data_IF_141075825588
#
_entry.id   IF_141075825588
#
_cell.length_a   1.000
_cell.length_b   1.000
_cell.length_c   1.000
_cell.angle_alpha   90.00
_cell.angle_beta   90.00
_cell.angle_gamma   90.00
#
_symmetry.space_group_name_H-M   'P 1'
#
loop_
_entity.id
_entity.type
_entity.pdbx_description
1 polymer ?
#
# COMPACT_ATOMS: atom_id res chain seq x y z
N UNK A 1 -1.28 -10.21 -15.72
CA UNK A 1 -1.88 -8.95 -13.94
C UNK A 1 -3.36 -9.25 -14.34
N UNK A 2 -4.21 -8.94 -13.45
CA UNK A 2 -5.42 -9.22 -12.83
C UNK A 2 -5.58 -8.21 -11.79
N UNK A 3 -6.46 -7.00 -12.12
CA UNK A 3 -7.04 -6.25 -10.81
C UNK A 3 -8.28 -6.73 -10.13
N UNK A 4 -8.82 -6.60 -8.71
CA UNK A 4 -9.85 -6.83 -8.15
C UNK A 4 -9.80 -6.00 -6.33
N UNK A 5 -11.12 -6.30 -5.66
CA UNK A 5 -11.35 -5.40 -4.94
C UNK A 5 -10.38 -6.13 -3.74
N UNK A 6 -10.23 -5.31 -2.63
CA UNK A 6 -9.41 -5.14 -1.68
C UNK A 6 -10.15 -6.18 -1.04
N UNK A 7 -9.70 -7.45 -0.13
CA UNK A 7 -10.19 -8.49 0.69
C UNK A 7 -9.21 -8.26 2.59
N UNK A 8 -9.80 -8.32 3.39
CA UNK A 8 -9.02 -8.21 4.74
C UNK A 8 -7.67 -9.01 5.13
N UNK A 9 -7.99 -10.21 3.82
CA UNK A 9 -6.76 -11.34 3.73
C UNK A 9 -5.34 -10.29 3.03
N UNK A 10 -5.53 -9.66 2.76
CA UNK A 10 -4.68 -9.09 1.73
C UNK A 10 -3.56 -7.74 2.34
N UNK A 11 -4.24 -7.50 3.71
CA UNK A 11 -4.29 -6.13 4.60
C UNK A 11 -2.33 -6.10 4.81
N UNK A 12 -1.90 -7.29 5.45
CA UNK A 12 -0.23 -7.74 5.65
C UNK A 12 0.29 -7.16 4.43
N UNK A 13 0.23 -8.01 3.36
CA UNK A 13 0.84 -8.03 1.85
C UNK A 13 0.72 -6.43 1.74
N UNK A 14 -0.37 -5.71 1.72
CA UNK A 14 0.03 -4.28 1.32
C UNK A 14 0.79 -3.23 1.69
N UNK A 15 0.61 -3.57 3.39
CA UNK A 15 1.43 -3.08 4.53
C UNK A 15 2.93 -3.39 4.12
N UNK A 16 2.97 -4.74 3.82
CA UNK A 16 4.79 -5.04 3.56
C UNK A 16 5.31 -3.99 1.98
N UNK A 17 4.30 -4.19 1.29
CA UNK A 17 4.32 -3.93 -0.44
C UNK A 17 4.28 -2.02 0.13
N UNK A 18 3.81 -1.05 0.93
CA UNK A 18 3.97 0.16 1.22
C UNK A 18 5.23 0.32 1.57
N UNK A 19 5.74 -0.31 2.45
CA UNK A 19 7.11 -0.30 3.64
C UNK A 19 8.00 -0.10 2.68
N UNK A 20 8.11 -1.56 2.02
CA UNK A 20 9.31 -2.05 0.89
C UNK A 20 9.10 -1.09 -0.50
N UNK A 21 8.30 -0.25 -0.84
CA UNK A 21 8.59 0.99 -1.70
C UNK A 21 8.77 2.23 -1.64
N UNK A 22 8.15 2.33 -0.30
CA UNK A 22 8.75 4.11 0.67
C UNK A 22 10.44 3.54 0.69
N UNK A 23 10.71 2.32 1.81
CA UNK A 23 12.07 2.42 1.87
C UNK A 23 13.44 2.18 0.66
N UNK A 24 12.39 1.68 -0.28
CA UNK A 24 13.36 1.28 -1.49
C UNK A 24 13.31 2.01 -2.66
N UNK A 25 11.86 2.69 -3.03
CA UNK A 25 11.87 3.52 -4.45
C UNK A 25 11.69 5.37 -3.65
N UNK A 26 11.48 5.31 -3.14
CA UNK A 26 11.46 6.72 -2.55
C UNK A 26 12.52 7.41 -1.50
N UNK A 27 13.41 6.14 -0.72
CA UNK A 27 14.73 6.70 -0.31
C UNK A 27 15.49 7.78 -1.63
N UNK A 28 15.30 7.88 -2.76
CA UNK A 28 15.83 8.41 -3.51
C UNK A 28 16.11 10.06 -3.62
N UNK A 29 14.43 10.24 -2.67
CA UNK A 29 13.92 11.89 -2.64
C UNK A 29 14.04 11.95 -0.86
N UNK A 30 13.94 11.33 0.02
CA UNK A 30 13.76 11.49 1.10
C UNK A 30 14.84 10.90 2.14
N UNK A 31 15.13 11.57 2.97
CA UNK A 31 16.38 11.28 4.43
C UNK A 31 15.92 9.97 4.88
N UNK A 32 16.78 9.38 5.21
CA UNK A 32 16.50 8.11 6.28
C UNK A 32 14.96 8.09 7.65
N UNK A 33 15.52 9.14 8.29
CA UNK A 33 14.73 10.15 9.34
C UNK A 33 13.47 9.88 8.45
N UNK A 34 13.21 11.09 7.07
CA UNK A 34 11.98 11.09 6.83
C UNK A 34 11.32 9.55 6.45
N UNK A 35 11.75 8.50 6.10
CA UNK A 35 11.30 7.83 5.99
C UNK A 35 10.89 6.58 6.80
N UNK A 36 11.37 6.64 7.76
CA UNK A 36 11.27 5.89 8.94
C UNK A 36 10.05 6.60 9.87
N UNK A 37 10.20 7.64 9.82
CA UNK A 37 8.45 8.32 10.11
C UNK A 37 7.64 8.43 9.25
N UNK A 38 7.50 8.37 7.71
CA UNK A 38 6.45 7.63 7.03
C UNK A 38 5.96 6.58 6.79
N UNK A 39 6.91 5.50 7.11
CA UNK A 39 6.58 4.31 6.82
C UNK A 39 7.69 3.60 8.35
N UNK A 40 6.97 3.45 9.29
CA UNK A 40 7.81 2.77 10.61
C UNK A 40 7.89 1.43 10.57
N UNK A 41 7.28 0.80 9.88
CA UNK A 41 7.66 -1.17 10.09
C UNK A 41 7.22 -1.47 10.81
N UNK A 42 6.32 -0.80 11.64
CA UNK A 42 5.14 -1.32 12.31
C UNK A 42 3.78 -0.34 12.15
N UNK A 43 3.17 -1.57 11.44
CA UNK A 43 2.01 -1.09 10.99
C UNK A 43 0.71 -1.74 11.84
N UNK A 44 -0.09 -0.53 12.34
CA UNK A 44 -1.73 -1.52 12.53
C UNK A 44 -2.24 -2.04 11.90
N UNK A 45 -2.57 -3.05 11.61
CA UNK A 45 -3.15 -3.75 10.47
C UNK A 45 -4.88 -3.74 10.94
N UNK A 46 -4.84 -3.39 12.11
CA UNK A 46 -6.83 -3.19 12.27
C UNK A 46 -6.44 -2.20 11.95
N UNK A 47 -6.41 -0.70 11.86
CA UNK A 47 -6.78 0.47 11.32
C UNK A 47 -6.73 0.48 9.99
N UNK A 48 -5.48 -0.20 9.00
CA UNK A 48 -4.98 -0.12 7.92
C UNK A 48 -6.21 -1.25 7.10
N UNK A 49 -6.42 -2.27 7.66
CA UNK A 49 -8.24 -2.69 7.11
C UNK A 49 -9.02 -1.86 6.88
N UNK A 50 -9.55 -1.16 8.49
CA UNK A 50 -10.64 -0.34 8.68
C UNK A 50 -10.34 0.42 7.22
N UNK A 51 -9.26 1.28 7.32
CA UNK A 51 -9.54 2.58 6.18
C UNK A 51 -9.50 2.15 4.89
N UNK A 52 -8.74 0.84 4.53
CA UNK A 52 -8.52 0.01 3.31
C UNK A 52 -10.16 -0.48 2.87
N UNK A 53 -11.12 -1.22 3.83
CA UNK A 53 -12.75 -1.18 3.67
C UNK A 53 -13.03 -0.29 3.98
N UNK A 54 -13.24 1.02 4.21
CA UNK A 54 -14.02 2.45 4.11
C UNK A 54 -13.51 2.80 2.97
N UNK A 55 -12.81 3.11 2.60
CA UNK A 55 -12.38 3.46 0.76
C UNK A 55 -12.65 2.22 -0.28
N UNK A 56 -12.95 2.82 -1.30
CA UNK A 56 -12.82 2.19 -2.61
C UNK A 56 -11.54 1.49 -3.12
N UNK A 57 -10.88 0.51 -2.73
CA UNK A 57 -9.45 0.03 -2.72
C UNK A 57 -9.43 -1.06 -3.52
N UNK A 58 -8.69 -1.17 -4.46
CA UNK A 58 -8.34 -2.23 -5.55
C UNK A 58 -6.79 -2.50 -5.50
N UNK A 59 -6.82 -3.85 -5.56
CA UNK A 59 -4.99 -4.65 -5.67
C UNK A 59 -4.72 -4.73 -7.34
N UNK A 60 -3.86 -4.98 -7.74
CA UNK A 60 -3.31 -5.55 -8.47
C UNK A 60 -2.47 -6.82 -8.63
N UNK A 61 -2.44 -7.65 -9.45
CA UNK A 61 -1.98 -8.90 -9.26
C UNK A 61 -1.63 -9.53 -10.33
N UNK A 62 -0.30 -10.02 -10.55
CA UNK A 62 0.53 -10.87 -11.22
C UNK A 62 1.20 -12.28 -11.03
N UNK A 63 0.91 -13.24 -11.49
CA UNK A 63 1.40 -14.53 -10.71
C UNK A 63 1.55 -15.04 -9.65
N UNK A 64 0.12 -14.44 -9.16
CA UNK A 64 -0.36 -14.84 -7.55
C UNK A 64 0.24 -13.88 -6.43
N UNK A 65 1.34 -12.62 -7.28
CA UNK A 65 1.86 -11.73 -5.97
C UNK A 65 1.32 -10.38 -6.38
N UNK A 66 0.73 -9.66 -4.92
CA UNK A 66 0.11 -8.88 -5.12
C UNK A 66 1.07 -7.33 -5.63
N UNK A 67 1.32 -6.82 -6.86
CA UNK A 67 2.30 -5.80 -7.49
C UNK A 67 1.90 -4.16 -7.25
N UNK A 68 1.07 -3.77 -6.57
CA UNK A 68 0.08 -2.84 -6.56
C UNK A 68 -0.71 -2.67 -5.69
N UNK A 69 -1.31 -1.34 -5.28
CA UNK A 69 -2.80 -1.41 -4.65
C UNK A 69 -3.09 0.04 -5.06
N UNK A 70 -4.64 0.72 -4.76
CA UNK A 70 -4.86 2.07 -4.68
C UNK A 70 -6.01 1.90 -3.73
N UNK A 71 -6.56 3.34 -3.70
CA UNK A 71 -7.28 3.56 -2.62
C UNK A 71 -7.96 4.92 -2.59
N UNK A 72 -9.25 5.38 -2.66
CA UNK A 72 -10.34 6.27 -3.13
C UNK A 72 -10.99 6.74 -2.30
N UNK A 73 -11.27 7.86 -1.70
CA UNK A 73 -12.61 7.83 -0.79
C UNK A 73 -13.86 8.17 -1.52
N UNK A 74 -14.70 8.39 -0.26
CA UNK A 74 -16.04 8.83 -1.86
C UNK A 74 -16.31 9.92 -1.75
N UNK A 75 -15.39 10.99 -1.57
CA UNK A 75 -15.17 12.57 -2.18
C UNK A 75 -14.35 13.01 -2.88
N UNK A 76 -13.80 11.58 -3.69
CA UNK A 76 -12.56 11.27 -5.00
C UNK A 76 -11.30 11.50 -4.33
N UNK A 77 -11.17 11.55 -3.51
CA UNK A 77 -9.40 11.68 -2.62
C UNK A 77 -8.87 10.43 -2.74
N UNK A 78 -7.70 10.34 -3.43
CA UNK A 78 -6.58 9.25 -3.88
C UNK A 78 -6.25 9.75 -2.57
N UNK A 79 -6.33 8.27 -1.63
CA UNK A 79 -5.42 8.19 -0.65
C UNK A 79 -4.28 7.76 -0.70
N UNK A 80 -4.07 6.71 -1.56
CA UNK A 80 -2.85 6.10 -1.42
C UNK A 80 -2.82 5.29 -2.68
N UNK A 81 -1.55 4.93 -3.25
CA UNK A 81 -1.58 4.35 -4.69
C UNK A 81 0.15 3.91 -4.70
N UNK A 82 0.63 2.73 -4.80
CA UNK A 82 1.50 2.28 -4.56
C UNK A 82 1.84 1.25 -5.49
N UNK A 83 3.23 0.42 -5.93
CA UNK A 83 3.64 -0.31 -7.16
C UNK A 83 4.99 -0.68 -6.52
N UNK A 84 4.99 -2.02 -6.24
CA UNK A 84 5.95 -3.35 -5.39
C UNK A 84 7.27 -2.52 -6.03
N UNK A 85 8.16 -2.75 -5.07
CA UNK A 85 9.40 -1.81 -5.48
C UNK A 85 10.16 -2.91 -6.69
N UNK A 86 10.03 -4.27 -7.04
CA UNK A 86 10.65 -5.06 -8.20
C UNK A 86 9.41 -5.13 -9.30
N UNK A 87 8.60 -4.07 -9.23
CA UNK A 87 7.44 -4.36 -10.46
C UNK A 87 7.75 -2.94 -11.37
#
# INVERSE_FOLDING_TARGET
MRIRRYEPSDCKDLAELFYNTVHSINAKDYTEEQLNVWATGSVDLEKWNKSLLENFTVIAIENNIIVGFGDIDKSGYLDRLYVHKDY
#
